data_IF_341206254504
#
_entry.id   IF_341206254504
#
_cell.length_a   1.000
_cell.length_b   1.000
_cell.length_c   1.000
_cell.angle_alpha   90.00
_cell.angle_beta   90.00
_cell.angle_gamma   90.00
#
_symmetry.space_group_name_H-M   'P 1'
#
loop_
_entity.id
_entity.type
_entity.pdbx_description
1 polymer ?
#
# COMPACT_ATOMS: atom_id res chain seq x y z
N UNK A 1 -1.82 -8.68 17.82
CA UNK A 1 -0.58 -9.37 17.81
C UNK A 1 0.29 -8.75 16.86
N UNK A 2 -0.02 -9.32 15.14
CA UNK A 2 0.03 -9.07 13.84
C UNK A 2 0.18 -7.50 13.58
N UNK A 3 -0.68 -6.49 13.63
CA UNK A 3 -0.21 -5.59 13.81
C UNK A 3 0.75 -4.46 14.22
N UNK A 4 1.35 -5.32 15.74
CA UNK A 4 2.48 -4.29 16.65
C UNK A 4 3.55 -5.09 15.82
N UNK A 5 3.80 -6.23 14.99
CA UNK A 5 4.71 -6.47 14.51
C UNK A 5 5.15 -6.05 13.12
N UNK A 6 3.80 -5.73 12.61
CA UNK A 6 4.14 -5.17 11.17
C UNK A 6 4.40 -3.28 11.50
N UNK A 7 3.97 -2.59 13.03
CA UNK A 7 4.51 -1.45 13.49
C UNK A 7 6.11 -1.82 13.34
N UNK A 8 6.28 -2.63 14.51
CA UNK A 8 8.42 -2.94 14.12
C UNK A 8 8.68 -2.99 12.70
N UNK A 9 8.81 -3.43 12.07
CA UNK A 9 8.85 -3.71 10.29
C UNK A 9 8.72 -2.27 9.79
N UNK A 10 7.56 -1.58 9.95
CA UNK A 10 7.18 -0.63 8.97
C UNK A 10 5.95 -0.87 8.06
N UNK A 11 5.14 -2.09 8.09
CA UNK A 11 4.16 -2.21 7.06
C UNK A 11 2.85 -1.81 7.81
N UNK A 12 2.64 -0.69 7.25
CA UNK A 12 1.22 -0.21 7.49
C UNK A 12 0.46 -0.85 6.65
N UNK A 13 0.64 -0.91 5.60
CA UNK A 13 -0.54 -1.66 4.36
C UNK A 13 -0.58 -3.06 4.91
N UNK A 14 0.41 -3.60 5.22
CA UNK A 14 0.02 -5.39 5.94
C UNK A 14 -0.39 -4.90 7.18
N UNK A 15 -0.28 -4.17 8.17
CA UNK A 15 -0.86 -4.00 9.32
C UNK A 15 -2.78 -4.32 9.13
N UNK A 16 -2.60 -3.01 7.80
CA UNK A 16 -4.33 -2.90 7.83
C UNK A 16 -5.20 -4.11 6.73
N UNK A 17 -4.19 -4.74 5.85
CA UNK A 17 -4.91 -5.55 5.21
C UNK A 17 -5.27 -6.87 5.75
N UNK A 18 -4.06 -7.21 6.65
CA UNK A 18 -3.79 -9.04 7.02
C UNK A 18 -5.05 -9.68 7.52
N UNK A 19 -6.05 -9.09 8.08
CA UNK A 19 -7.07 -9.89 8.62
C UNK A 19 -8.12 -9.97 6.74
N UNK A 20 -7.75 -9.28 6.43
CA UNK A 20 -9.37 -8.75 5.07
C UNK A 20 -8.79 -10.09 4.37
N UNK A 21 -7.38 -9.86 3.90
CA UNK A 21 -6.72 -10.61 3.00
C UNK A 21 -6.49 -12.28 3.55
N UNK A 22 -6.34 -12.55 4.69
CA UNK A 22 -6.63 -14.09 5.52
C UNK A 22 -7.69 -14.52 5.62
N UNK A 23 -8.90 -13.56 5.53
CA UNK A 23 -10.52 -13.60 5.70
C UNK A 23 -10.45 -14.67 4.14
N UNK A 24 -10.39 -13.83 3.14
CA UNK A 24 -10.46 -14.17 1.67
C UNK A 24 -9.72 -15.09 1.36
N UNK A 25 -8.15 -15.69 1.86
CA UNK A 25 -7.74 -17.01 1.28
C UNK A 25 -8.34 -17.82 1.77
N UNK A 26 -8.98 -17.69 3.03
CA UNK A 26 -9.62 -19.01 3.78
C UNK A 26 -10.49 -19.27 3.37
N UNK A 27 -11.21 -18.62 2.55
CA UNK A 27 -12.62 -18.64 1.96
C UNK A 27 -12.77 -18.97 0.28
N UNK A 28 -11.52 -18.73 -0.05
CA UNK A 28 -10.61 -19.14 -1.70
C UNK A 28 -9.99 -20.71 -1.76
N UNK A 29 -9.73 -20.24 -0.31
CA UNK A 29 -8.86 -22.22 -0.15
C UNK A 29 -7.33 -21.87 -0.77
N UNK A 30 -6.96 -20.56 -0.97
CA UNK A 30 -5.57 -20.13 -0.71
C UNK A 30 -4.73 -20.82 -0.37
N UNK A 31 -3.54 -20.88 -1.05
CA UNK A 31 -1.83 -21.38 -0.47
C UNK A 31 -1.51 -20.23 0.83
N UNK A 32 -1.48 -20.59 1.91
CA UNK A 32 -0.51 -19.60 2.64
C UNK A 32 0.83 -19.13 2.35
N UNK A 33 1.31 -19.37 1.02
CA UNK A 33 2.58 -18.61 0.58
C UNK A 33 1.26 -17.85 -0.20
N UNK A 34 0.50 -17.75 -1.40
CA UNK A 34 0.03 -17.07 -2.32
C UNK A 34 -0.67 -16.06 -1.39
N UNK A 35 -1.21 -16.11 0.10
CA UNK A 35 -1.79 -15.27 0.82
C UNK A 35 -0.53 -14.18 1.10
N UNK A 36 0.87 -15.10 1.34
CA UNK A 36 1.62 -13.65 2.48
C UNK A 36 2.25 -13.28 0.65
N UNK A 37 2.11 -13.27 -0.23
CA UNK A 37 2.71 -12.77 -1.62
C UNK A 37 1.66 -11.64 -2.26
N UNK A 38 0.61 -11.80 -2.01
CA UNK A 38 -0.43 -10.80 -2.27
C UNK A 38 -0.42 -9.35 -1.26
N UNK A 39 -0.27 -9.95 0.37
CA UNK A 39 0.31 -9.26 1.01
C UNK A 39 1.17 -8.11 1.01
N UNK A 40 2.55 -9.08 0.87
CA UNK A 40 3.70 -8.20 0.51
C UNK A 40 3.81 -6.96 -0.64
N UNK A 41 2.99 -7.92 -2.02
CA UNK A 41 2.45 -7.65 -3.15
C UNK A 41 2.01 -5.68 -2.75
N UNK A 42 0.96 -5.78 -2.12
CA UNK A 42 0.06 -4.85 -1.65
C UNK A 42 0.84 -3.86 -0.56
N UNK A 43 1.72 -3.67 0.13
CA UNK A 43 2.84 -3.15 0.72
C UNK A 43 3.62 -2.40 -0.38
N UNK A 44 4.05 -3.10 -1.10
CA UNK A 44 5.26 -2.48 -2.08
C UNK A 44 4.56 -1.87 -3.09
N UNK A 45 3.57 -1.63 -3.61
CA UNK A 45 2.31 -1.30 -4.56
C UNK A 45 2.33 0.15 -3.88
N UNK A 46 1.97 0.49 -2.80
CA UNK A 46 1.53 1.25 -1.16
C UNK A 46 2.82 2.31 -1.46
N UNK A 47 3.91 1.43 -1.10
CA UNK A 47 4.89 2.39 -1.24
C UNK A 47 5.10 2.91 -2.30
N UNK A 48 5.24 2.30 -3.28
CA UNK A 48 5.53 2.72 -4.61
C UNK A 48 4.93 4.14 -4.97
N UNK A 49 3.53 4.19 -4.56
CA UNK A 49 2.21 5.06 -5.23
C UNK A 49 2.99 6.00 -3.89
N UNK A 50 2.97 6.14 -2.97
CA UNK A 50 3.42 7.44 -1.90
C UNK A 50 4.73 8.13 -1.85
N UNK A 51 5.62 7.20 -2.59
CA UNK A 51 6.93 7.45 -3.09
C UNK A 51 7.03 8.30 -4.17
N UNK A 52 6.02 7.95 -5.21
CA UNK A 52 5.97 8.60 -6.59
C UNK A 52 4.75 9.87 -6.65
N UNK A 53 3.56 10.03 -5.44
CA UNK A 53 3.03 10.94 -4.92
C UNK A 53 4.01 12.07 -4.05
N UNK A 54 4.75 11.70 -2.75
CA UNK A 54 5.87 12.63 -2.60
C UNK A 54 6.87 13.32 -3.76
N UNK A 55 7.27 12.16 -4.80
CA UNK A 55 8.09 13.48 -5.55
C UNK A 55 7.33 14.30 -6.49
N UNK A 56 5.85 14.07 -6.42
CA UNK A 56 5.16 14.84 -7.74
C UNK A 56 4.85 16.22 -6.32
N UNK A 57 4.81 16.18 -5.47
CA UNK A 57 4.34 17.20 -4.31
C UNK A 57 6.04 18.02 -4.58
N UNK A 58 6.71 17.09 -3.82
CA UNK A 58 8.47 17.75 -4.20
C UNK A 58 9.15 18.32 -4.72
N UNK A 59 8.71 17.78 -6.25
CA UNK A 59 8.49 18.66 -7.59
C UNK A 59 8.31 19.91 -8.03
N UNK A 60 7.42 19.84 -6.85
CA UNK A 60 6.77 21.59 -6.96
C UNK A 60 5.99 22.18 -7.99
N UNK A 61 5.78 20.91 -8.99
CA UNK A 61 5.11 20.80 -10.25
C UNK A 61 3.61 21.03 -9.82
N UNK A 62 3.52 22.87 -10.17
CA UNK A 62 2.14 23.63 -10.07
C UNK A 62 0.95 22.36 -10.70
N UNK A 63 -0.37 21.94 -9.36
CA UNK A 63 -0.99 21.77 -10.18
C UNK A 63 -2.28 22.65 -11.36
N UNK A 64 -2.32 21.89 -12.38
CA UNK A 64 -2.53 22.87 -13.55
C UNK A 64 -2.93 24.15 -13.23
N UNK A 65 -1.81 25.05 -13.69
CA UNK A 65 -2.13 26.77 -14.06
C UNK A 65 -3.15 26.02 -15.40
N UNK A 66 -4.46 26.17 -14.94
CA UNK A 66 -5.41 25.93 -16.26
C UNK A 66 -5.28 27.36 -16.97
N UNK A 67 -4.90 27.66 -18.35
CA UNK A 67 -4.79 28.67 -18.91
C UNK A 67 -5.92 29.94 -19.18
N UNK A 68 -6.67 30.15 -18.05
CA UNK A 68 -7.50 31.12 -18.05
C UNK A 68 -6.91 32.76 -16.87
N UNK A 69 -5.63 32.53 -16.75
CA UNK A 69 -4.54 33.25 -16.02
C UNK A 69 -3.84 34.27 -16.86
N UNK A 70 -3.92 34.37 -18.29
CA UNK A 70 -3.13 34.88 -19.15
C UNK A 70 -3.63 36.17 -19.66
#
# INVERSE_FOLDING_TARGET
MIAQLCRGLKLPTVAREADHLATEASRQGRGHLEFLQDLLQAEVDERGARRAARRIHEAGLPLQKTLEGF
#
